data_IF_383433877389
#
_entry.id   IF_383433877389
#
_cell.length_a   1.000
_cell.length_b   1.000
_cell.length_c   1.000
_cell.angle_alpha   90.00
_cell.angle_beta   90.00
_cell.angle_gamma   90.00
#
_symmetry.space_group_name_H-M   'P 1'
#
loop_
_entity.id
_entity.type
_entity.pdbx_description
1 polymer ?
#
# COMPACT_ATOMS: atom_id res chain seq x y z
N UNK A 1 12.09 16.62 -9.22
CA UNK A 1 11.66 15.27 -9.28
C UNK A 1 10.64 14.73 -8.18
N UNK A 2 10.27 13.73 -8.29
CA UNK A 2 8.85 13.47 -7.51
C UNK A 2 10.44 12.04 -6.68
N UNK A 3 10.09 12.12 -5.04
CA UNK A 3 10.25 11.00 -4.43
C UNK A 3 9.28 9.84 -4.86
N UNK A 4 10.02 8.69 -5.03
CA UNK A 4 9.37 7.75 -5.06
C UNK A 4 9.61 6.67 -3.68
N UNK A 5 8.16 6.38 -3.10
CA UNK A 5 8.30 5.69 -2.04
C UNK A 5 6.87 4.25 -2.03
N UNK A 6 7.58 3.35 -1.95
CA UNK A 6 7.12 1.96 -2.11
C UNK A 6 6.19 1.84 -0.52
N UNK A 7 5.03 1.61 -0.61
CA UNK A 7 4.51 1.41 0.49
C UNK A 7 3.51 -0.18 0.21
N UNK A 8 3.80 -1.08 1.19
CA UNK A 8 3.58 -2.43 1.14
C UNK A 8 1.57 -1.96 2.23
N UNK A 9 0.61 -2.47 1.25
CA UNK A 9 -0.65 -2.05 2.03
C UNK A 9 -1.24 -3.48 2.36
N UNK A 10 -2.52 -3.26 3.40
CA UNK A 10 -3.78 -4.49 3.13
C UNK A 10 -4.98 -3.81 3.65
N UNK A 11 -5.78 -4.34 2.76
CA UNK A 11 -6.72 -3.89 2.38
C UNK A 11 -7.65 -3.71 3.76
N UNK A 12 -6.91 -4.47 4.57
CA UNK A 12 -7.76 -4.46 6.66
C UNK A 12 -6.73 -3.90 7.20
N UNK A 13 -5.49 -2.89 7.07
CA UNK A 13 -5.41 -1.67 7.96
C UNK A 13 -5.29 -0.67 7.63
N UNK A 14 -6.10 -0.57 9.12
CA UNK A 14 -6.09 0.95 9.40
C UNK A 14 -5.00 1.88 9.33
N UNK A 15 -4.30 1.91 9.89
CA UNK A 15 -3.08 2.95 9.16
C UNK A 15 -3.05 3.26 7.97
N UNK A 16 -2.86 2.00 7.14
CA UNK A 16 -2.60 1.91 5.91
C UNK A 16 -3.74 3.25 5.21
N UNK A 17 -5.10 3.31 5.59
CA UNK A 17 -5.58 4.21 5.04
C UNK A 17 -5.41 5.57 5.69
N UNK A 18 -4.77 6.03 7.44
CA UNK A 18 -4.57 7.03 7.54
C UNK A 18 -3.47 7.36 6.51
N UNK A 19 -2.39 6.69 6.72
CA UNK A 19 -0.86 6.62 5.70
C UNK A 19 -1.29 7.26 4.09
N UNK A 20 -2.26 6.99 3.37
CA UNK A 20 -2.90 7.25 2.34
C UNK A 20 -3.34 8.87 2.36
N UNK A 21 -4.41 8.84 3.87
CA UNK A 21 -4.68 10.44 3.42
C UNK A 21 -3.76 11.14 3.81
N UNK A 22 -3.18 10.94 5.22
CA UNK A 22 -1.75 12.41 5.55
C UNK A 22 -0.70 12.37 4.09
N UNK A 23 -0.72 11.83 3.07
CA UNK A 23 0.15 11.57 2.15
C UNK A 23 -0.18 12.78 1.10
N UNK A 24 -1.76 12.74 0.76
CA UNK A 24 -2.57 13.27 -0.42
C UNK A 24 -1.95 15.04 -0.46
N UNK A 25 -1.44 15.43 0.29
CA UNK A 25 -0.46 17.18 0.31
C UNK A 25 0.59 16.99 -0.70
N UNK A 26 1.30 16.02 -0.26
CA UNK A 26 2.37 15.78 -1.10
C UNK A 26 2.49 15.36 -2.20
N UNK A 27 1.60 14.34 -2.70
CA UNK A 27 1.13 13.89 -3.38
C UNK A 27 0.67 14.13 -4.87
N UNK A 28 -0.63 15.52 -4.02
CA UNK A 28 -1.01 16.42 -5.15
C UNK A 28 -0.10 17.39 -5.28
N UNK A 29 0.97 17.60 -5.08
CA UNK A 29 1.94 19.08 -4.97
C UNK A 29 3.47 18.21 -5.89
N UNK A 30 3.08 16.73 -6.01
CA UNK A 30 4.51 16.54 -6.90
C UNK A 30 5.08 16.15 -6.29
N UNK A 31 5.30 16.35 -4.73
CA UNK A 31 6.89 16.17 -4.46
C UNK A 31 6.98 14.80 -3.40
N UNK A 32 5.92 13.84 -3.89
CA UNK A 32 6.43 12.43 -4.02
C UNK A 32 5.22 11.54 -4.46
N UNK A 33 5.48 10.03 -4.98
CA UNK A 33 4.89 9.47 -5.57
C UNK A 33 4.68 8.01 -4.95
N UNK A 34 3.38 7.78 -4.30
CA UNK A 34 3.35 6.34 -3.43
C UNK A 34 2.76 5.43 -4.32
N UNK A 35 4.07 4.42 -4.59
CA UNK A 35 3.64 3.16 -5.28
C UNK A 35 3.35 2.23 -4.06
N UNK A 36 2.02 1.73 -4.03
CA UNK A 36 1.51 0.64 -3.35
C UNK A 36 1.89 -0.84 -3.50
N UNK A 37 2.07 -1.52 -2.60
CA UNK A 37 2.54 -3.01 -3.30
C UNK A 37 1.50 -3.97 -2.01
N UNK A 38 0.15 -4.16 -2.71
CA UNK A 38 -0.80 -5.19 -1.80
C UNK A 38 -0.48 -6.29 -2.12
N UNK A 39 -0.86 -6.67 -0.20
CA UNK A 39 -0.14 -7.81 0.60
C UNK A 39 -2.01 -7.94 1.38
N UNK A 40 -1.55 -9.30 1.49
CA UNK A 40 -3.00 -10.09 1.97
C UNK A 40 -2.59 -11.01 3.29
N UNK A 41 -2.41 -9.87 4.35
CA UNK A 41 -1.88 -10.82 6.07
C UNK A 41 -2.25 -10.51 7.12
N UNK A 42 -3.30 -9.61 6.76
CA UNK A 42 -4.36 -9.27 7.76
C UNK A 42 -5.39 -10.00 8.32
N UNK A 43 -5.67 -10.02 7.45
CA UNK A 43 -7.22 -11.16 7.28
C UNK A 43 -7.74 -12.29 6.37
N UNK A 44 -7.93 -13.51 6.75
CA UNK A 44 -8.23 -14.49 5.39
C UNK A 44 -8.80 -13.53 4.17
N UNK A 45 -9.47 -12.14 4.17
CA UNK A 45 -10.31 -11.89 3.11
C UNK A 45 -9.52 -10.88 2.32
N UNK A 46 -8.07 -10.21 2.80
CA UNK A 46 -7.08 -9.43 2.39
C UNK A 46 -6.83 -9.39 1.48
N UNK A 47 -6.41 -10.99 0.78
CA UNK A 47 -5.84 -11.52 -0.50
C UNK A 47 -6.94 -11.06 -1.42
N UNK A 48 -8.06 -11.72 -1.30
CA UNK A 48 -9.00 -11.49 -2.14
C UNK A 48 -9.66 -10.01 -2.33
N UNK A 49 -9.82 -9.31 -1.41
CA UNK A 49 -9.57 -8.01 -1.27
C UNK A 49 -8.53 -6.97 -2.52
N UNK A 50 -7.45 -7.42 -2.10
CA UNK A 50 -6.26 -6.42 -2.73
C UNK A 50 -6.75 -7.46 -4.27
N UNK A 51 -7.22 -8.29 -4.51
CA UNK A 51 -7.63 -8.61 -5.98
C UNK A 51 -8.71 -8.18 -6.53
N UNK A 52 -9.70 -7.77 -6.03
CA UNK A 52 -10.56 -6.99 -6.25
C UNK A 52 -10.18 -5.60 -6.52
N UNK A 53 -9.74 -5.18 -6.05
CA UNK A 53 -9.03 -3.65 -6.01
C UNK A 53 -8.38 -3.71 -7.37
N UNK A 54 -6.77 -4.55 -7.88
CA UNK A 54 -6.09 -4.80 -8.80
C UNK A 54 -6.94 -4.93 -10.10
N UNK A 55 -8.09 -5.77 -10.00
CA UNK A 55 -8.76 -6.41 -10.92
C UNK A 55 -9.82 -5.09 -11.62
N UNK A 56 -9.86 -4.02 -10.63
CA UNK A 56 -10.95 -2.94 -11.23
C UNK A 56 -10.78 -2.80 -12.44
N UNK A 57 -12.07 -1.87 -13.00
CA UNK A 57 -11.48 -1.34 -14.00
C UNK A 57 -11.12 -0.11 -14.42
N UNK A 58 -10.73 0.81 -13.25
CA UNK A 58 -9.60 1.62 -12.93
C UNK A 58 -8.99 1.52 -10.85
N UNK A 59 -8.05 0.77 -11.09
CA UNK A 59 -7.60 0.31 -10.11
C UNK A 59 -6.83 1.75 -9.23
N UNK A 60 -6.68 2.48 -10.05
CA UNK A 60 -6.60 3.78 -8.88
C UNK A 60 -7.75 4.11 -8.32
N UNK A 61 -8.63 4.92 -9.35
CA UNK A 61 -10.10 5.29 -8.57
C UNK A 61 -10.62 4.19 -7.46
N UNK A 62 -10.44 3.66 -8.07
CA UNK A 62 -10.92 1.90 -6.81
C UNK A 62 -10.36 2.38 -5.19
N UNK A 63 -9.12 2.58 -5.73
CA UNK A 63 -8.24 2.50 -4.27
C UNK A 63 -8.19 3.34 -3.47
N UNK A 64 -8.64 4.89 -4.09
CA UNK A 64 -8.77 6.49 -3.90
C UNK A 64 -10.02 6.02 -2.74
N UNK A 65 -11.07 5.70 -4.05
CA UNK A 65 -13.10 5.49 -3.10
C UNK A 65 -12.79 4.64 -1.87
N UNK A 66 -12.11 3.88 -1.60
CA UNK A 66 -11.53 2.69 -0.67
C UNK A 66 -11.31 3.56 0.21
N UNK A 67 -9.92 3.94 0.30
CA UNK A 67 -9.09 5.12 1.55
C UNK A 67 -9.16 6.13 1.71
N UNK A 68 -10.65 6.84 1.18
CA UNK A 68 -10.88 8.20 1.04
C UNK A 68 -12.16 8.04 2.38
N UNK A 69 -12.70 6.53 2.15
CA UNK A 69 -13.83 5.97 3.36
C UNK A 69 -13.47 5.98 4.23
N UNK A 70 -12.15 5.27 4.74
CA UNK A 70 -10.99 4.66 5.85
C UNK A 70 -11.84 3.11 5.76
N UNK A 71 -11.68 2.60 4.34
CA UNK A 71 -12.10 1.37 4.51
C UNK A 71 -13.77 0.93 4.66
N UNK A 72 -14.66 1.91 5.07
CA UNK A 72 -15.88 1.73 5.21
C UNK A 72 -16.78 1.52 3.63
N UNK A 73 -16.31 1.79 2.64
CA UNK A 73 -16.62 1.49 1.26
C UNK A 73 -16.02 -0.06 0.80
N UNK A 74 -16.92 -1.47 1.59
CA UNK A 74 -16.34 -2.60 1.72
C UNK A 74 -16.14 -2.93 0.59
N UNK A 75 -14.42 -3.69 -0.30
CA UNK A 75 -14.29 -4.39 -0.83
C UNK A 75 -14.53 -5.99 -1.21
N UNK A 76 -15.64 -6.05 -1.82
CA UNK A 76 -15.96 -7.57 -1.98
C UNK A 76 -14.67 -7.96 -1.92
N UNK A 77 -14.43 -9.22 -1.49
CA UNK A 77 -13.55 -10.67 -1.22
C UNK A 77 -13.37 -11.30 -2.74
N UNK A 78 -12.98 -11.62 -3.63
CA UNK A 78 -12.72 -12.49 -4.71
C UNK A 78 -11.88 -13.77 -4.49
N UNK A 79 -13.20 -14.72 -4.72
CA UNK A 79 -12.71 -15.95 -3.76
C UNK A 79 -12.30 -16.89 -5.38
N UNK A 80 -12.32 -16.70 -6.67
CA UNK A 80 -11.66 -17.40 -7.64
C UNK A 80 -10.71 -16.28 -8.03
N UNK A 81 -9.66 -16.55 -7.68
CA UNK A 81 -8.27 -15.69 -8.19
C UNK A 81 -8.04 -16.05 -9.40
N UNK A 82 -7.70 -15.22 -10.77
CA UNK A 82 -6.89 -15.78 -11.27
C UNK A 82 -5.19 -16.15 -10.64
N UNK A 83 -4.84 -17.25 -11.59
CA UNK A 83 -3.44 -17.50 -11.21
C UNK A 83 -2.37 -17.00 -11.11
N UNK A 84 -2.60 -15.91 -11.91
CA UNK A 84 -1.28 -15.21 -12.28
C UNK A 84 -1.11 -13.77 -11.69
N UNK A 85 -2.19 -13.48 -10.81
CA UNK A 85 -2.90 -12.85 -9.91
C UNK A 85 -2.68 -12.77 -8.51
N UNK A 86 -3.17 -14.04 -8.49
CA UNK A 86 -2.62 -14.84 -6.96
C UNK A 86 -1.14 -15.19 -6.84
N UNK A 87 -0.72 -15.61 -7.55
CA UNK A 87 0.84 -15.53 -7.63
C UNK A 87 1.78 -14.38 -7.28
N UNK A 88 1.28 -13.37 -8.07
CA UNK A 88 1.74 -12.01 -7.89
C UNK A 88 1.53 -11.21 -6.32
N UNK A 89 0.48 -11.72 -5.56
CA UNK A 89 -0.54 -11.45 -4.32
C UNK A 89 1.00 -11.57 -3.03
N UNK A 90 0.98 -13.22 -3.97
CA UNK A 90 1.88 -13.99 -2.98
C UNK A 90 3.19 -13.83 -3.19
N UNK A 91 3.26 -13.24 -4.23
CA UNK A 91 5.06 -12.51 -4.26
C UNK A 91 5.27 -11.29 -3.58
N UNK A 92 4.03 -10.64 -3.44
CA UNK A 92 4.23 -9.40 -2.80
C UNK A 92 4.26 -9.77 -1.24
N UNK A 93 3.48 -10.32 -0.79
CA UNK A 93 3.78 -10.64 0.50
C UNK A 93 4.75 -11.48 1.40
N UNK A 94 5.73 -12.70 -0.07
CA UNK A 94 7.02 -12.96 0.27
C UNK A 94 7.97 -11.86 0.00
N UNK A 95 7.51 -10.74 -0.46
CA UNK A 95 8.99 -9.70 -0.52
C UNK A 95 8.47 -8.79 0.79
N UNK A 96 7.57 -8.99 1.15
CA UNK A 96 6.75 -7.77 2.74
C UNK A 96 7.86 -9.24 4.07
N UNK A 97 7.86 -10.27 3.76
CA UNK A 97 8.32 -11.40 5.05
C UNK A 97 10.60 -11.12 4.38
N UNK A 98 10.41 -11.02 3.62
CA UNK A 98 12.17 -10.91 3.07
C UNK A 98 12.51 -9.73 3.90
N UNK A 99 11.91 -8.50 3.64
CA UNK A 99 12.32 -7.46 3.87
C UNK A 99 12.54 -7.17 6.07
N UNK A 100 12.08 -8.40 6.50
CA UNK A 100 11.90 -8.68 7.79
C UNK A 100 10.77 -7.94 8.20
N UNK A 101 9.61 -7.32 7.43
CA UNK A 101 8.01 -6.32 8.01
C UNK A 101 7.52 -7.07 8.61
N UNK A 102 6.84 -6.85 9.68
CA UNK A 102 5.96 -7.85 10.18
C UNK A 102 4.63 -6.90 10.80
N UNK A 103 4.46 -5.23 10.41
CA UNK A 103 3.58 -4.07 10.06
C UNK A 103 3.17 -3.67 9.03
N UNK A 104 1.95 -3.58 8.66
CA UNK A 104 1.59 -2.46 7.41
C UNK A 104 0.88 -1.14 8.13
N UNK A 105 1.28 -0.34 7.23
CA UNK A 105 1.97 0.21 6.39
C UNK A 105 3.52 -0.18 6.27
N UNK A 106 4.10 -0.67 5.79
CA UNK A 106 5.89 -1.11 5.34
C UNK A 106 5.90 -0.23 4.06
N UNK A 107 7.01 1.10 4.57
CA UNK A 107 7.81 1.99 3.45
C UNK A 107 8.90 1.66 3.11
N UNK A 108 9.26 1.86 2.09
CA UNK A 108 10.46 1.63 1.43
C UNK A 108 10.73 2.80 0.53
N UNK A 109 12.17 3.52 0.55
CA UNK A 109 12.46 4.71 -0.27
C UNK A 109 13.80 4.36 -0.42
N UNK A 110 14.64 5.43 -1.03
CA UNK A 110 16.10 5.76 -1.22
C UNK A 110 16.26 7.14 -1.05
N UNK A 111 17.11 7.64 0.30
CA UNK A 111 17.57 8.39 0.82
C UNK A 111 18.35 9.56 -0.54
N UNK A 112 18.32 10.82 0.05
CA UNK A 112 19.26 11.67 -0.99
C UNK A 112 20.22 11.56 -1.09
N UNK A 113 21.02 10.10 -0.38
CA UNK A 113 22.64 10.06 -0.82
C UNK A 113 22.03 8.48 -1.93
N UNK A 114 21.05 8.10 -1.94
CA UNK A 114 20.77 6.78 -2.80
C UNK A 114 20.53 5.68 -2.08
N UNK A 115 20.65 5.53 -0.85
CA UNK A 115 20.72 4.16 0.21
C UNK A 115 19.16 4.64 0.34
N UNK A 116 18.98 2.78 1.03
CA UNK A 116 17.46 2.44 0.94
C UNK A 116 17.10 2.83 2.49
N UNK A 117 16.30 2.97 2.54
CA UNK A 117 15.52 3.26 4.14
C UNK A 117 14.15 2.72 4.11
N UNK A 118 13.78 2.18 5.84
CA UNK A 118 12.93 1.67 5.57
C UNK A 118 11.79 1.89 7.06
N UNK A 119 10.67 2.04 7.28
CA UNK A 119 9.78 2.26 8.38
C UNK A 119 8.68 1.23 8.15
N UNK A 120 8.24 1.02 9.22
CA UNK A 120 6.93 0.26 9.53
C UNK A 120 6.21 0.69 10.66
N UNK A 121 4.87 0.56 9.86
CA UNK A 121 3.64 1.44 11.04
C UNK A 121 3.47 3.29 10.27
N UNK A 122 2.62 3.74 11.18
CA UNK A 122 2.19 5.11 10.35
C UNK A 122 3.44 6.00 10.55
N UNK A 123 4.56 6.61 9.72
CA UNK A 123 4.61 8.06 10.47
C UNK A 123 4.41 9.38 11.16
N UNK A 124 4.59 9.11 12.03
CA UNK A 124 4.76 10.69 12.69
C UNK A 124 4.47 11.85 12.16
N UNK A 125 5.48 11.66 11.47
CA UNK A 125 5.14 13.38 10.30
C UNK A 125 5.64 12.96 8.96
N UNK A 126 4.53 12.81 8.35
CA UNK A 126 4.69 12.57 6.72
C UNK A 126 5.51 13.34 6.25
N UNK A 127 6.11 14.73 6.50
CA UNK A 127 6.70 15.60 6.10
C UNK A 127 8.39 14.90 6.37
N UNK A 128 8.59 14.19 6.77
CA UNK A 128 9.87 13.40 6.94
C UNK A 128 10.82 12.60 6.24
N UNK A 129 9.52 12.16 5.56
CA UNK A 129 9.28 11.30 4.18
C UNK A 129 10.52 12.32 3.28
N UNK A 130 10.44 13.27 2.81
CA UNK A 130 10.99 13.94 1.97
C UNK A 130 12.96 14.11 2.17
N UNK A 131 12.97 13.90 3.44
CA UNK A 131 14.33 14.05 4.39
C UNK A 131 15.64 13.03 2.94
#
# INVERSE_FOLDING_TARGET
AEKIIYVFNDANCPYCHTMWQNARPLVESGKVQLRHIMVGVIRPSSKGQAATLLQSANPVEAFKIFNQSNGKNKIKEMTNIPKNLSDQLDANTALLDKYGFYATPALVWKNSKGEIESMQGLPKDINKLLD
#
